data_IF_485985525108
#
_entry.id   IF_485985525108
#
_cell.length_a   1.000
_cell.length_b   1.000
_cell.length_c   1.000
_cell.angle_alpha   90.00
_cell.angle_beta   90.00
_cell.angle_gamma   90.00
#
_symmetry.space_group_name_H-M   'P 1'
#
loop_
_entity.id
_entity.type
_entity.pdbx_description
1 polymer ?
#
# COMPACT_ATOMS: atom_id res chain seq x y z
N UNK A 1 0.95 -29.14 40.75
CA UNK A 1 1.04 -30.04 39.60
C UNK A 1 0.09 -29.02 38.45
N UNK A 2 -1.10 -29.07 38.77
CA UNK A 2 -1.63 -27.99 37.18
C UNK A 2 -0.71 -26.71 37.58
N UNK A 3 -0.81 -26.01 38.19
CA UNK A 3 0.02 -24.70 37.69
C UNK A 3 1.04 -24.86 37.13
N UNK A 4 1.87 -25.83 36.76
CA UNK A 4 2.99 -26.13 36.27
C UNK A 4 2.43 -26.70 35.03
N UNK A 5 1.18 -27.24 34.79
CA UNK A 5 1.16 -27.72 33.39
C UNK A 5 0.32 -26.64 32.69
N UNK A 6 -0.23 -25.94 33.35
CA UNK A 6 -1.04 -24.73 32.95
C UNK A 6 0.35 -23.72 32.48
N UNK A 7 1.14 -23.16 33.46
CA UNK A 7 2.50 -22.67 32.62
C UNK A 7 2.85 -23.31 31.88
N UNK A 8 3.20 -24.47 31.52
CA UNK A 8 3.96 -25.56 30.75
C UNK A 8 2.82 -24.91 29.32
N UNK A 9 2.01 -25.09 29.38
CA UNK A 9 0.97 -24.58 28.34
C UNK A 9 0.70 -23.18 27.34
N UNK A 10 1.01 -22.23 28.33
CA UNK A 10 1.07 -21.04 27.97
C UNK A 10 2.46 -20.63 27.17
N UNK A 11 3.32 -21.23 28.06
CA UNK A 11 4.75 -21.11 27.47
C UNK A 11 4.75 -21.99 25.92
N UNK A 12 4.02 -23.03 25.97
CA UNK A 12 4.14 -23.83 24.60
C UNK A 12 3.24 -22.79 23.75
N UNK A 13 1.78 -22.46 23.81
CA UNK A 13 1.30 -21.68 23.43
C UNK A 13 2.03 -20.52 22.55
N UNK A 14 2.93 -19.46 23.40
CA UNK A 14 3.39 -18.28 22.79
C UNK A 14 4.74 -18.74 22.23
N UNK A 15 5.50 -20.12 22.46
CA UNK A 15 6.67 -20.02 21.42
C UNK A 15 6.89 -21.65 20.92
N UNK A 16 5.75 -22.31 20.76
CA UNK A 16 5.88 -23.40 20.00
C UNK A 16 4.73 -23.15 18.74
N UNK A 17 4.97 -24.02 17.30
CA UNK A 17 4.69 -24.32 16.46
C UNK A 17 3.12 -24.37 16.45
N UNK A 18 2.37 -25.20 17.40
CA UNK A 18 1.15 -25.28 17.67
C UNK A 18 0.26 -23.92 17.91
N UNK A 19 1.03 -22.82 18.62
CA UNK A 19 0.69 -21.99 19.44
C UNK A 19 -0.08 -21.41 18.06
N UNK A 20 0.70 -21.04 17.02
CA UNK A 20 0.49 -20.14 15.53
C UNK A 20 -1.05 -20.34 15.60
N UNK A 21 -1.47 -21.48 15.36
CA UNK A 21 -2.80 -22.58 14.75
C UNK A 21 -4.40 -22.13 16.58
N UNK A 22 -3.90 -22.02 17.47
CA UNK A 22 -4.51 -21.77 17.82
C UNK A 22 -4.97 -20.38 18.47
N UNK A 23 -3.48 -19.49 18.34
CA UNK A 23 -3.55 -18.26 18.58
C UNK A 23 -3.92 -17.16 17.37
N UNK A 24 -3.55 -17.61 16.21
CA UNK A 24 -4.20 -16.75 14.77
C UNK A 24 -5.45 -16.95 14.73
N UNK A 25 -6.23 -17.81 15.13
CA UNK A 25 -8.13 -17.28 14.89
C UNK A 25 -8.35 -16.55 15.75
N UNK A 26 -7.52 -16.75 17.33
CA UNK A 26 -8.18 -15.54 17.75
C UNK A 26 -8.10 -14.59 17.94
N UNK A 27 -6.54 -14.05 17.42
CA UNK A 27 -6.46 -12.61 16.80
C UNK A 27 -7.16 -12.22 16.13
N UNK A 28 -7.98 -12.94 14.61
CA UNK A 28 -8.68 -12.44 13.82
C UNK A 28 -9.80 -12.65 14.20
N UNK A 29 -10.79 -12.94 15.03
CA UNK A 29 -11.70 -12.88 15.38
C UNK A 29 -11.22 -11.66 16.50
N UNK A 30 -10.20 -11.33 17.57
CA UNK A 30 -10.44 -9.98 17.95
C UNK A 30 -10.61 -8.62 17.44
N UNK A 31 -9.60 -9.09 16.28
CA UNK A 31 -9.22 -7.80 15.16
C UNK A 31 -10.77 -7.77 14.68
N UNK A 32 -11.65 -8.70 14.44
CA UNK A 32 -12.99 -8.25 13.48
C UNK A 32 -13.96 -7.55 14.39
N UNK A 33 -14.04 -8.37 15.66
CA UNK A 33 -14.62 -7.78 17.22
C UNK A 33 -14.54 -6.50 16.95
N UNK A 34 -13.31 -6.16 17.52
CA UNK A 34 -12.47 -4.37 17.57
C UNK A 34 -12.98 -3.51 16.49
N UNK A 35 -13.02 -4.07 14.93
CA UNK A 35 -13.31 -3.41 13.81
C UNK A 35 -14.71 -2.88 13.74
N UNK A 36 -15.52 -3.86 14.25
CA UNK A 36 -17.66 -3.80 14.68
C UNK A 36 -17.46 -2.87 15.62
N UNK A 37 -16.67 -2.91 16.83
CA UNK A 37 -16.59 -1.92 17.83
C UNK A 37 -16.43 -0.19 17.47
N UNK A 38 -15.27 -0.43 16.99
CA UNK A 38 -14.80 1.50 16.12
C UNK A 38 -16.10 1.62 15.10
N UNK A 39 -16.65 1.22 13.99
CA UNK A 39 -17.93 1.23 13.33
C UNK A 39 -18.76 1.60 14.16
N UNK A 40 -19.51 1.15 15.12
CA UNK A 40 -20.30 1.84 16.07
C UNK A 40 -20.21 2.47 16.62
N UNK A 41 -18.73 2.67 17.25
CA UNK A 41 -18.70 3.93 18.17
C UNK A 41 -17.93 5.26 17.82
N UNK A 42 -16.99 5.14 16.34
CA UNK A 42 -16.30 6.67 16.02
C UNK A 42 -17.02 6.81 14.91
N UNK A 43 -17.83 8.27 14.93
CA UNK A 43 -18.30 8.74 14.26
C UNK A 43 -17.33 9.18 12.95
N UNK A 44 -18.13 8.80 11.77
CA UNK A 44 -17.31 8.88 10.63
C UNK A 44 -17.31 10.62 10.52
N UNK A 45 -15.73 11.07 10.35
CA UNK A 45 -15.62 12.41 10.33
C UNK A 45 -15.98 12.88 8.70
N UNK A 46 -16.92 13.74 8.46
CA UNK A 46 -18.05 14.33 7.75
C UNK A 46 -17.39 14.69 6.40
N UNK A 47 -16.09 15.40 6.71
CA UNK A 47 -14.96 16.20 5.87
C UNK A 47 -14.73 15.64 4.62
N UNK A 48 -14.69 14.51 4.05
CA UNK A 48 -14.60 13.80 2.99
C UNK A 48 -15.70 12.82 2.68
N UNK A 49 -16.86 12.49 2.90
CA UNK A 49 -18.11 11.84 2.76
C UNK A 49 -19.00 13.62 2.08
N UNK A 50 -18.75 14.24 2.94
CA UNK A 50 -19.82 15.25 1.46
C UNK A 50 -19.23 15.86 0.67
N UNK A 51 -17.61 15.94 0.32
CA UNK A 51 -17.15 16.18 -0.69
C UNK A 51 -17.24 14.96 -2.03
N UNK A 52 -17.62 13.73 -1.44
CA UNK A 52 -17.38 12.48 -2.27
C UNK A 52 -19.11 12.52 -2.99
N UNK A 53 -19.92 12.69 -2.01
CA UNK A 53 -21.38 13.01 -2.13
C UNK A 53 -21.94 14.38 -3.12
N UNK A 54 -21.04 15.33 -3.00
CA UNK A 54 -21.16 16.42 -3.66
C UNK A 54 -21.22 16.02 -5.12
N UNK A 55 -19.70 15.21 -5.32
CA UNK A 55 -19.50 14.82 -6.90
C UNK A 55 -20.58 13.83 -7.23
N UNK A 56 -20.64 12.80 -6.07
CA UNK A 56 -21.72 11.63 -6.94
C UNK A 56 -23.00 12.16 -7.32
N UNK A 57 -23.47 13.09 -6.39
CA UNK A 57 -24.55 14.03 -6.71
C UNK A 57 -24.76 14.49 -8.27
N UNK A 58 -23.54 15.15 -8.39
CA UNK A 58 -23.37 15.91 -9.73
C UNK A 58 -23.94 14.66 -11.09
N UNK A 59 -23.11 13.39 -11.02
CA UNK A 59 -22.77 12.20 -11.92
C UNK A 59 -24.86 11.84 -11.69
N UNK A 60 -25.28 11.63 -10.70
CA UNK A 60 -26.68 11.34 -10.46
C UNK A 60 -27.59 11.92 -11.16
N UNK A 61 -27.26 13.16 -10.82
CA UNK A 61 -28.42 14.54 -11.64
C UNK A 61 -28.09 14.46 -13.35
N UNK A 62 -26.88 13.39 -13.66
CA UNK A 62 -26.59 13.31 -15.20
C UNK A 62 -26.12 14.11 -15.73
N UNK A 63 -24.98 14.89 -14.50
CA UNK A 63 -24.00 15.87 -15.09
C UNK A 63 -22.83 14.73 -15.56
N UNK A 64 -22.57 14.65 -16.96
CA UNK A 64 -20.97 14.20 -17.54
C UNK A 64 -20.51 14.93 -17.87
N UNK A 65 -20.26 15.84 -18.03
CA UNK A 65 -19.11 16.90 -18.09
C UNK A 65 -18.36 17.13 -16.54
N UNK A 66 -17.18 16.44 -17.05
CA UNK A 66 -16.08 16.32 -15.60
C UNK A 66 -15.49 17.50 -15.09
N UNK A 67 -15.72 18.44 -15.75
CA UNK A 67 -15.37 20.05 -15.28
C UNK A 67 -15.89 20.69 -14.37
N UNK A 68 -17.50 20.14 -14.54
CA UNK A 68 -18.55 20.48 -13.68
C UNK A 68 -18.64 19.44 -12.35
N UNK A 69 -18.02 18.56 -12.07
CA UNK A 69 -18.43 17.27 -11.27
C UNK A 69 -16.96 17.71 -10.00
N UNK A 70 -17.21 18.88 -9.65
CA UNK A 70 -16.14 19.38 -8.62
C UNK A 70 -16.71 19.00 -7.04
N UNK A 71 -15.83 19.28 -6.11
CA UNK A 71 -16.81 19.15 -4.55
C UNK A 71 -15.79 20.20 -3.84
N UNK A 72 -15.74 19.96 -2.63
CA UNK A 72 -14.68 21.01 -1.68
C UNK A 72 -13.40 20.39 -1.73
N UNK A 73 -13.06 19.52 -2.47
CA UNK A 73 -12.26 19.10 -2.27
C UNK A 73 -11.01 18.61 -4.12
N UNK A 74 -11.88 19.32 -4.43
CA UNK A 74 -11.90 19.36 -6.02
C UNK A 74 -12.19 18.47 -6.89
N UNK A 75 -12.33 18.40 -8.54
CA UNK A 75 -12.61 17.97 -9.44
C UNK A 75 -12.67 16.03 -9.31
N UNK A 76 -13.54 15.69 -8.87
CA UNK A 76 -13.85 14.10 -9.52
C UNK A 76 -12.82 13.79 -9.57
N UNK A 77 -12.08 12.35 -8.86
CA UNK A 77 -11.02 11.65 -9.65
C UNK A 77 -11.83 10.17 -9.53
N UNK A 78 -12.17 10.04 -11.24
CA UNK A 78 -12.34 8.67 -11.66
C UNK A 78 -10.73 8.30 -12.11
N UNK A 79 -9.41 8.59 -12.10
CA UNK A 79 -8.43 8.42 -12.73
C UNK A 79 -7.99 7.14 -12.18
N UNK A 80 -7.10 6.30 -12.52
CA UNK A 80 -6.65 4.66 -12.09
C UNK A 80 -7.22 3.95 -10.66
N UNK A 81 -8.33 3.36 -10.99
CA UNK A 81 -9.42 4.38 -11.16
C UNK A 81 -10.27 4.89 -10.03
N UNK A 82 -9.82 4.58 -8.83
CA UNK A 82 -10.45 5.39 -7.73
C UNK A 82 -9.23 6.39 -7.09
N UNK A 83 -7.87 6.26 -7.06
CA UNK A 83 -6.53 6.93 -6.26
C UNK A 83 -5.44 6.69 -7.06
N UNK A 84 -4.45 7.81 -7.39
CA UNK A 84 -3.65 7.82 -8.13
C UNK A 84 -2.42 7.22 -7.62
N UNK A 85 -2.57 7.09 -6.29
CA UNK A 85 -1.31 6.51 -5.14
C UNK A 85 -0.58 5.52 -6.00
N UNK A 86 -1.59 4.18 -6.57
CA UNK A 86 -1.31 3.27 -7.12
C UNK A 86 -0.33 3.10 -8.65
N UNK A 87 0.31 4.40 -8.87
CA UNK A 87 1.28 4.73 -9.82
C UNK A 87 2.44 5.22 -8.80
N UNK A 88 2.62 4.94 -7.31
CA UNK A 88 3.93 4.58 -6.65
C UNK A 88 4.39 3.62 -6.95
N UNK A 89 3.62 2.75 -7.50
CA UNK A 89 3.95 0.64 -7.41
C UNK A 89 4.50 0.42 -9.22
N UNK A 90 4.02 1.70 -9.68
CA UNK A 90 4.52 1.45 -10.98
C UNK A 90 5.52 0.83 -11.52
N UNK A 91 6.45 1.65 -10.87
CA UNK A 91 7.84 1.52 -11.23
C UNK A 91 8.68 -0.14 -10.83
N UNK A 92 8.09 -0.49 -9.89
CA UNK A 92 8.15 -2.05 -9.51
C UNK A 92 7.74 -2.36 -10.23
N UNK A 93 6.32 -2.59 -10.37
CA UNK A 93 5.51 -3.60 -11.17
C UNK A 93 6.27 -3.57 -12.70
N UNK A 94 6.52 -2.82 -13.23
CA UNK A 94 6.83 -3.14 -14.42
C UNK A 94 8.39 -3.65 -14.82
N UNK A 95 9.27 -3.31 -13.46
CA UNK A 95 10.42 -4.08 -13.49
C UNK A 95 10.22 -5.56 -13.20
N UNK A 96 9.16 -6.04 -12.40
CA UNK A 96 8.93 -7.22 -12.39
C UNK A 96 8.24 -7.96 -13.50
N UNK A 97 7.47 -6.96 -13.87
CA UNK A 97 6.35 -7.55 -15.28
C UNK A 97 7.83 -7.81 -16.28
N UNK A 98 8.63 -7.06 -16.58
CA UNK A 98 9.97 -7.12 -17.21
C UNK A 98 11.05 -8.10 -17.54
N UNK A 99 10.85 -8.39 -15.98
CA UNK A 99 12.21 -9.42 -15.71
C UNK A 99 11.25 -11.14 -15.77
N UNK A 100 9.97 -11.21 -15.53
CA UNK A 100 9.60 -12.27 -15.28
C UNK A 100 9.03 -12.73 -16.82
N UNK A 101 8.33 -11.81 -17.63
CA UNK A 101 7.61 -12.26 -18.17
C UNK A 101 8.16 -10.99 -19.82
N UNK A 102 9.15 -10.54 -19.64
CA UNK A 102 9.71 -9.69 -21.13
C UNK A 102 8.91 -8.86 -21.12
N UNK A 103 8.87 -7.96 -22.47
CA UNK A 103 8.43 -6.43 -22.78
C UNK A 103 7.41 -6.82 -23.71
N UNK A 104 7.17 -7.53 -24.31
CA UNK A 104 5.80 -7.69 -25.16
C UNK A 104 4.86 -7.88 -24.49
N UNK A 105 4.58 -9.30 -23.07
CA UNK A 105 4.26 -9.99 -22.32
C UNK A 105 3.39 -8.07 -21.75
N UNK A 106 4.52 -7.70 -21.25
CA UNK A 106 4.30 -6.52 -20.59
C UNK A 106 3.33 -5.57 -21.45
N UNK A 107 3.41 -5.13 -22.20
CA UNK A 107 2.81 -4.31 -22.97
C UNK A 107 1.43 -5.00 -22.81
N UNK A 108 1.28 -5.91 -23.32
CA UNK A 108 -0.32 -6.94 -23.31
C UNK A 108 -0.93 -6.83 -22.09
N UNK A 109 0.05 -7.02 -20.82
CA UNK A 109 -0.25 -6.25 -19.81
C UNK A 109 -1.04 -5.33 -19.85
N UNK A 110 -0.59 -3.90 -20.24
CA UNK A 110 -0.28 -2.45 -20.41
C UNK A 110 -1.48 -2.62 -20.79
N UNK A 111 -1.76 -3.01 -22.05
CA UNK A 111 -3.29 -2.57 -23.08
C UNK A 111 -4.37 -3.34 -21.88
N UNK A 112 -4.07 -4.39 -20.98
CA UNK A 112 -5.58 -4.70 -20.25
C UNK A 112 -5.76 -3.74 -19.47
N UNK A 113 -4.89 -3.08 -18.84
CA UNK A 113 -5.01 -1.80 -18.08
C UNK A 113 -5.76 -0.67 -18.48
N UNK A 114 -5.35 -0.65 -19.60
CA UNK A 114 -5.65 0.90 -20.69
C UNK A 114 -6.87 0.63 -20.67
N UNK A 115 -7.29 -0.72 -21.35
CA UNK A 115 -9.06 -1.18 -21.68
C UNK A 115 -10.17 -1.02 -20.53
N UNK A 116 -9.73 -1.16 -19.53
CA UNK A 116 -10.10 -1.17 -18.42
C UNK A 116 -10.36 0.37 -17.91
N UNK A 117 -9.65 1.00 -17.95
CA UNK A 117 -9.20 2.42 -17.75
C UNK A 117 -10.52 3.26 -18.72
N UNK A 118 -10.67 2.98 -20.03
CA UNK A 118 -10.98 3.31 -21.28
C UNK A 118 -12.31 2.82 -21.06
N UNK A 119 -12.84 1.66 -20.40
CA UNK A 119 -14.05 1.74 -20.11
C UNK A 119 -14.77 1.92 -19.28
N UNK A 120 -14.14 2.20 -18.25
CA UNK A 120 -14.55 2.72 -16.85
C UNK A 120 -14.40 4.50 -17.22
N UNK A 121 -13.69 4.78 -18.14
CA UNK A 121 -14.06 6.30 -18.49
C UNK A 121 -14.59 6.61 -19.43
N UNK A 122 -15.19 5.52 -20.58
CA UNK A 122 -16.42 5.49 -21.44
C UNK A 122 -17.30 7.29 -21.31
N UNK A 123 -18.28 6.82 -20.29
CA UNK A 123 -19.32 8.37 -20.17
C UNK A 123 -18.94 9.67 -20.23
N UNK A 124 -17.73 9.59 -19.73
CA UNK A 124 -17.12 11.10 -19.62
C UNK A 124 -16.12 11.51 -20.82
N UNK A 125 -15.33 10.35 -21.49
CA UNK A 125 -14.46 10.17 -22.69
C UNK A 125 -15.60 11.11 -24.03
N UNK A 126 -16.89 10.36 -23.95
CA UNK A 126 -17.86 10.30 -25.08
C UNK A 126 -18.37 12.06 -25.13
N UNK A 127 -18.08 12.55 -24.31
CA UNK A 127 -19.47 13.95 -23.63
C UNK A 127 -18.18 15.02 -23.86
N UNK A 128 -16.58 15.03 -22.93
CA UNK A 128 -15.80 15.96 -23.03
C UNK A 128 -14.67 14.76 -22.57
N UNK A 129 -13.90 14.73 -23.38
CA UNK A 129 -12.63 13.90 -23.48
C UNK A 129 -11.69 14.71 -22.97
N UNK A 130 -11.55 15.94 -23.53
CA UNK A 130 -10.36 16.92 -22.61
C UNK A 130 -10.17 17.40 -20.85
N UNK A 131 -11.63 17.61 -21.12
CA UNK A 131 -11.86 17.63 -19.46
C UNK A 131 -11.64 16.38 -18.59
N UNK A 132 -12.01 15.12 -19.15
CA UNK A 132 -11.41 14.28 -18.55
C UNK A 132 -10.27 13.95 -18.21
N UNK A 133 -9.73 14.07 -19.48
CA UNK A 133 -7.95 13.62 -19.07
C UNK A 133 -7.12 14.74 -17.99
N UNK A 134 -7.75 16.00 -18.75
CA UNK A 134 -6.96 17.02 -17.49
C UNK A 134 -7.21 17.23 -15.90
N UNK A 135 -8.85 16.85 -15.99
CA UNK A 135 -9.16 16.59 -14.41
C UNK A 135 -8.54 15.36 -13.87
N UNK A 136 -8.90 14.32 -14.48
CA UNK A 136 -8.72 12.64 -13.84
C UNK A 136 -7.29 12.44 -13.82
N UNK A 137 -6.34 13.05 -14.52
CA UNK A 137 -4.93 13.44 -14.40
C UNK A 137 -4.10 14.83 -14.41
N UNK A 138 -4.47 15.46 -13.42
CA UNK A 138 -4.34 16.68 -13.14
C UNK A 138 -2.90 16.64 -12.10
N UNK A 139 -1.88 16.69 -12.83
CA UNK A 139 -0.36 16.96 -11.97
C UNK A 139 -0.41 17.88 -11.48
N UNK A 140 -0.90 18.65 -11.11
CA UNK A 140 -0.46 20.61 -11.02
C UNK A 140 -0.68 20.58 -9.70
N UNK A 141 -2.01 19.70 -9.02
CA UNK A 141 -2.09 19.42 -7.92
C UNK A 141 -1.42 19.62 -6.52
N UNK A 142 -0.57 20.59 -6.19
CA UNK A 142 0.27 20.41 -5.03
C UNK A 142 -0.59 20.45 -3.63
N UNK A 143 -0.51 19.66 -2.44
CA UNK A 143 -0.65 19.95 -1.39
C UNK A 143 0.53 20.51 -0.70
N UNK A 144 -0.66 22.01 -0.38
CA UNK A 144 0.31 23.14 0.46
C UNK A 144 0.63 22.87 1.64
N UNK A 145 1.64 23.17 2.34
CA UNK A 145 2.58 22.87 3.82
C UNK A 145 1.42 23.09 4.96
N UNK A 146 0.33 24.31 4.57
CA UNK A 146 -0.83 24.88 5.51
C UNK A 146 -1.69 23.26 5.42
N UNK A 147 -1.74 22.31 4.92
CA UNK A 147 -2.73 21.40 5.23
C UNK A 147 -2.46 20.30 5.63
N UNK A 148 -0.97 20.04 5.75
CA UNK A 148 0.06 18.72 6.22
C UNK A 148 -0.25 18.86 8.01
N UNK A 149 -1.61 18.06 8.06
CA UNK A 149 -1.89 17.46 9.63
C UNK A 149 -0.76 17.04 10.40
N UNK A 150 -0.06 15.98 10.05
CA UNK A 150 0.69 15.25 10.38
C UNK A 150 2.19 16.07 10.39
N UNK A 151 2.28 16.92 9.46
CA UNK A 151 3.91 17.43 9.30
C UNK A 151 4.27 18.95 10.16
N UNK A 152 2.96 19.47 10.67
CA UNK A 152 3.16 21.01 10.94
C UNK A 152 3.96 20.84 11.97
N UNK A 153 4.59 19.74 12.95
CA UNK A 153 5.08 19.82 13.85
C UNK A 153 6.57 20.00 13.22
N UNK A 154 7.21 19.81 11.85
CA UNK A 154 8.53 19.73 11.17
C UNK A 154 8.51 21.22 10.90
N UNK A 155 10.00 21.93 11.07
CA UNK A 155 9.96 23.27 9.64
C UNK A 155 9.70 23.56 8.54
N UNK A 156 9.08 24.43 8.22
CA UNK A 156 8.93 23.94 6.15
C UNK A 156 10.18 24.19 5.82
N UNK A 157 11.32 24.36 6.49
CA UNK A 157 12.40 24.34 5.39
C UNK A 157 13.23 22.68 5.64
N UNK A 158 12.93 21.74 6.41
CA UNK A 158 13.33 20.66 6.66
C UNK A 158 12.25 19.87 5.62
N UNK A 159 10.38 19.95 5.33
CA UNK A 159 9.63 19.83 4.34
C UNK A 159 9.98 19.85 2.99
N UNK A 160 11.09 20.28 2.87
CA UNK A 160 11.85 21.08 1.31
C UNK A 160 12.91 19.66 0.90
N UNK A 161 13.52 18.82 2.43
CA UNK A 161 14.85 18.35 2.49
C UNK A 161 14.29 17.42 1.92
N UNK A 162 14.55 16.38 1.07
CA UNK A 162 14.79 14.73 0.59
C UNK A 162 15.33 14.31 1.20
N UNK A 163 14.86 13.51 1.91
CA UNK A 163 15.58 12.97 2.98
C UNK A 163 15.71 11.16 2.76
N UNK A 164 16.48 10.52 1.91
CA UNK A 164 17.13 9.49 1.31
C UNK A 164 18.34 8.99 1.81
N UNK A 165 18.44 8.31 2.67
CA UNK A 165 19.72 7.34 3.01
C UNK A 165 18.94 6.14 3.68
N UNK A 166 19.07 5.28 2.56
CA UNK A 166 19.36 3.36 2.59
C UNK A 166 20.27 2.78 2.97
N UNK A 167 20.99 2.68 3.74
CA UNK A 167 21.91 1.69 3.77
C UNK A 167 21.54 0.66 3.29
N UNK A 168 21.80 0.19 2.14
CA UNK A 168 21.80 -1.42 1.75
C UNK A 168 20.20 -1.60 0.58
N UNK A 169 19.27 -0.26 1.04
CA UNK A 169 17.83 -1.07 0.16
C UNK A 169 18.17 -0.54 -1.30
N UNK A 170 19.28 -0.33 -2.40
CA UNK A 170 19.36 -0.40 -3.48
C UNK A 170 20.40 -1.81 -4.14
N UNK A 171 21.46 -2.06 -3.40
CA UNK A 171 21.87 -3.40 -3.07
C UNK A 171 20.95 -4.53 -3.51
N UNK A 172 20.32 -4.78 -2.76
CA UNK A 172 19.32 -6.08 -2.20
C UNK A 172 18.68 -5.58 -3.13
N UNK A 173 17.49 -4.59 -4.02
CA UNK A 173 16.89 -4.74 -4.83
C UNK A 173 17.43 -4.74 -6.13
N UNK A 174 18.85 -4.38 -6.30
CA UNK A 174 19.56 -4.71 -7.61
C UNK A 174 19.50 -6.22 -8.01
N UNK A 175 19.93 -7.40 -6.73
CA UNK A 175 20.48 -8.39 -6.30
C UNK A 175 19.05 -9.65 -6.67
N UNK A 176 17.98 -8.85 -6.85
CA UNK A 176 16.89 -9.55 -7.27
C UNK A 176 16.71 -9.94 -8.45
N UNK A 177 17.15 -9.16 -9.33
CA UNK A 177 17.18 -8.67 -11.02
C UNK A 177 18.70 -9.29 -11.08
N UNK A 178 19.48 -10.34 -10.35
CA UNK A 178 20.78 -10.79 -10.90
C UNK A 178 20.62 -11.99 -12.10
N UNK A 179 20.87 -11.72 -13.43
CA UNK A 179 20.74 -12.95 -14.17
C UNK A 179 21.13 -14.40 -14.08
N UNK A 180 21.90 -14.43 -13.21
CA UNK A 180 22.41 -15.81 -12.53
C UNK A 180 21.78 -16.42 -11.91
N UNK A 181 20.12 -15.57 -11.20
CA UNK A 181 19.25 -16.14 -10.11
C UNK A 181 18.10 -17.21 -10.50
N UNK A 182 18.30 -18.21 -9.97
CA UNK A 182 16.49 -19.08 -10.10
C UNK A 182 15.34 -18.30 -10.69
N UNK A 183 15.19 -18.41 -12.34
CA UNK A 183 13.88 -18.09 -12.32
C UNK A 183 12.73 -18.22 -11.43
N UNK A 184 13.02 -19.03 -10.72
CA UNK A 184 11.30 -19.62 -9.54
C UNK A 184 10.69 -18.13 -8.91
N UNK A 185 9.40 -17.77 -9.41
CA UNK A 185 8.56 -17.10 -8.95
C UNK A 185 8.60 -17.03 -7.15
N UNK A 186 9.62 -16.64 -6.58
CA UNK A 186 9.37 -16.02 -5.41
C UNK A 186 8.44 -14.82 -4.76
N UNK A 187 7.71 -15.05 -4.34
CA UNK A 187 6.59 -13.98 -3.31
C UNK A 187 7.61 -12.36 -3.20
N UNK A 188 8.48 -13.00 -2.61
CA UNK A 188 9.79 -11.85 -1.94
C UNK A 188 10.36 -10.84 -3.17
N UNK A 189 10.24 -11.94 -4.44
CA UNK A 189 11.17 -11.18 -5.56
C UNK A 189 10.20 -10.28 -6.28
N UNK A 190 8.31 -9.89 -6.09
CA UNK A 190 7.88 -9.35 -6.44
C UNK A 190 7.09 -8.73 -5.43
N UNK A 191 7.32 -8.90 -4.44
CA UNK A 191 6.27 -8.00 -3.29
C UNK A 191 7.54 -7.10 -2.59
N UNK A 192 9.00 -7.26 -2.48
CA UNK A 192 10.34 -6.18 -2.31
C UNK A 192 9.97 -5.29 -3.40
N UNK A 193 10.26 -5.44 -4.78
CA UNK A 193 10.83 -4.23 -5.34
C UNK A 193 9.25 -2.99 -5.47
N UNK A 194 8.03 -3.94 -5.34
CA UNK A 194 6.99 -2.62 -5.50
C UNK A 194 6.72 -2.21 -3.72
N UNK A 195 7.54 -2.36 -2.74
CA UNK A 195 7.16 -1.94 -1.61
C UNK A 195 7.93 -0.75 -1.51
N UNK A 196 9.43 -1.20 -2.19
CA UNK A 196 10.76 -0.19 -2.29
C UNK A 196 10.54 0.85 -3.08
N UNK A 197 9.81 0.72 -4.24
CA UNK A 197 9.26 1.51 -5.11
C UNK A 197 7.96 2.51 -4.89
N UNK A 198 7.19 2.39 -3.74
CA UNK A 198 6.43 2.73 -3.21
C UNK A 198 6.69 3.63 -1.90
N UNK A 199 8.01 3.09 -1.44
CA UNK A 199 8.42 3.68 -0.19
C UNK A 199 9.06 5.08 -0.93
N UNK A 200 10.20 5.00 -1.82
CA UNK A 200 10.71 6.19 -2.85
C UNK A 200 9.50 7.01 -3.12
N UNK A 201 8.81 6.49 -3.69
CA UNK A 201 7.38 7.61 -4.02
C UNK A 201 6.83 8.37 -3.01
N UNK A 202 6.73 7.37 -1.58
CA UNK A 202 6.22 8.14 -0.75
C UNK A 202 7.06 9.41 -0.26
N UNK A 203 8.82 8.68 -0.04
CA UNK A 203 9.19 9.73 0.77
C UNK A 203 9.50 11.27 -0.18
N UNK A 204 9.39 10.74 -1.21
CA UNK A 204 9.88 12.06 -2.51
C UNK A 204 8.95 12.93 -2.72
N UNK A 205 7.67 12.40 -2.43
CA UNK A 205 6.12 12.96 -2.28
C UNK A 205 5.83 13.78 -1.14
N UNK A 206 6.10 15.46 -1.44
CA UNK A 206 6.01 16.58 -0.71
C UNK A 206 5.12 16.91 0.64
N UNK A 207 3.98 15.73 -0.51
CA UNK A 207 2.89 15.81 1.27
C UNK A 207 1.50 14.82 0.67
N UNK A 208 1.23 13.65 1.35
CA UNK A 208 0.47 12.84 1.59
C UNK A 208 -0.92 13.10 2.70
N UNK A 209 -1.94 12.90 2.18
CA UNK A 209 -2.85 12.95 3.41
C UNK A 209 -2.79 11.75 4.00
N UNK A 210 -3.34 11.77 4.95
CA UNK A 210 -3.11 11.04 6.68
C UNK A 210 -3.19 9.37 6.25
N UNK A 211 -4.36 9.55 5.52
CA UNK A 211 -5.38 8.34 5.03
C UNK A 211 -4.18 7.53 4.21
N UNK A 212 -3.60 8.21 3.27
CA UNK A 212 -2.42 7.65 2.62
C UNK A 212 -1.40 6.62 2.97
N UNK A 213 -0.71 7.48 4.13
CA UNK A 213 -0.24 6.56 4.91
C UNK A 213 -0.50 5.52 6.44
N UNK A 214 -1.84 5.18 6.09
CA UNK A 214 -2.32 4.01 6.83
C UNK A 214 -2.02 2.92 5.59
N UNK A 215 -2.07 3.07 4.20
CA UNK A 215 -2.15 2.30 3.58
C UNK A 215 -0.55 1.51 2.92
N UNK A 216 0.26 2.44 3.22
CA UNK A 216 2.02 2.55 3.06
C UNK A 216 2.07 1.75 4.60
N UNK A 217 2.30 2.14 6.07
CA UNK A 217 2.50 1.25 7.05
C UNK A 217 2.89 0.43 7.00
N UNK A 218 1.96 -0.90 6.86
CA UNK A 218 1.28 -2.16 6.81
C UNK A 218 2.45 -2.92 5.94
N UNK A 219 3.59 -1.89 5.17
CA UNK A 219 4.36 -2.22 3.87
C UNK A 219 5.90 -2.23 4.88
N UNK A 220 5.59 -1.16 5.56
CA UNK A 220 7.21 -0.64 6.40
C UNK A 220 7.53 -2.21 7.34
N UNK A 221 6.75 -3.03 8.38
CA UNK A 221 7.01 -3.90 8.67
C UNK A 221 8.00 -5.14 7.68
N UNK A 222 7.56 -5.40 6.75
CA UNK A 222 8.18 -6.53 5.56
C UNK A 222 9.10 -5.42 5.20
N UNK A 223 9.55 -4.44 4.77
CA UNK A 223 10.87 -3.35 4.46
C UNK A 223 11.78 -3.66 5.12
N UNK A 224 11.62 -3.44 6.97
CA UNK A 224 12.59 -3.53 7.99
C UNK A 224 12.69 -4.81 7.96
N UNK A 225 11.83 -6.19 8.01
CA UNK A 225 11.81 -7.09 8.11
C UNK A 225 13.52 -7.78 6.82
N UNK A 226 13.29 -7.50 5.75
CA UNK A 226 13.96 -7.41 4.53
C UNK A 226 15.60 -7.03 4.64
N UNK A 227 15.66 -5.97 6.25
CA UNK A 227 17.28 -5.55 6.29
C UNK A 227 17.89 -6.61 7.77
N UNK A 228 18.56 -7.60 7.42
CA UNK A 228 19.45 -8.27 7.88
C UNK A 228 19.65 -7.71 9.42
N UNK A 229 19.82 -6.49 9.48
CA UNK A 229 20.59 -5.68 10.89
C UNK A 229 19.15 -5.71 11.71
N UNK A 230 17.80 -5.92 10.88
CA UNK A 230 16.81 -5.51 12.20
C UNK A 230 16.17 -6.90 12.05
N UNK A 231 16.35 -7.79 11.09
CA UNK A 231 16.27 -9.51 11.31
C UNK A 231 17.10 -10.20 12.46
N UNK A 232 16.14 -9.68 13.56
CA UNK A 232 16.54 -11.31 14.52
C UNK A 232 15.83 -12.57 13.61
N UNK A 233 16.93 -13.40 12.97
CA UNK A 233 16.36 -14.50 12.78
C UNK A 233 16.50 -15.25 14.42
N UNK A 234 14.60 -15.72 14.14
CA UNK A 234 14.12 -16.66 15.17
C UNK A 234 14.71 -18.06 14.84
N UNK A 235 15.89 -18.19 15.45
CA UNK A 235 16.17 -19.52 15.27
C UNK A 235 16.15 -20.32 16.47
N UNK A 236 14.06 -20.79 15.81
CA UNK A 236 13.68 -22.07 15.89
C UNK A 236 15.34 -22.96 15.74
N UNK A 237 15.84 -24.03 16.81
CA UNK A 237 16.76 -25.02 17.15
C UNK A 237 15.58 -25.71 17.43
N UNK A 238 15.13 -26.32 16.57
CA UNK A 238 14.76 -27.97 17.06
C UNK A 238 16.04 -28.67 17.48
N UNK A 239 15.94 -28.75 18.54
CA UNK A 239 16.69 -29.97 19.00
C UNK A 239 16.27 -30.90 18.81
N UNK A 240 16.51 -31.48 17.66
CA UNK A 240 16.47 -33.44 17.50
C UNK A 240 16.67 -34.17 18.92
N UNK A 241 15.58 -33.74 19.64
CA UNK A 241 15.13 -35.00 20.68
C UNK A 241 15.69 -36.13 19.77
N UNK A 242 16.25 -36.85 19.17
CA UNK A 242 16.47 -38.27 18.69
C UNK A 242 17.93 -38.45 20.00
N UNK A 243 17.21 -38.66 20.80
CA UNK A 243 18.47 -40.27 21.74
C UNK A 243 17.83 -39.62 22.94
N UNK A 244 17.40 -41.12 23.96
CA UNK A 244 16.65 -42.05 25.23
C UNK A 244 15.30 -41.40 24.77
N UNK A 245 14.54 -42.55 24.03
CA UNK A 245 14.28 -43.85 24.57
C UNK A 245 14.17 -44.92 23.44
#
# INVERSE_FOLDING_TARGET
MILRSAVGFLHGLLYKPYGFWVLSPVFIILEILCGFIIIDKVPYTEIDWVAYMQQVSGFINGTLDYDKLEGQTGPCVLGVSVKMNILLFLPGFLIVLVWHKGILETIGHLCECFIVQLAVGTPFLFHNAWAYVSSAFNFGRQFMYIWTVNWRFLPETIFHYHLCSSRGGMKNYFCIFDPERDSKLDPAAVLYPMFVCNFVGIVISRSLHYQFYVWYFHTIPYLLWCVRRFSTPVNWKVDRLEAVI
#
